data_IF_830758533014
#
_entry.id   IF_830758533014
#
_cell.length_a   1.000
_cell.length_b   1.000
_cell.length_c   1.000
_cell.angle_alpha   90.00
_cell.angle_beta   90.00
_cell.angle_gamma   90.00
#
_symmetry.space_group_name_H-M   'P 1'
#
loop_
_entity.id
_entity.type
_entity.pdbx_description
1 polymer ?
#
# COMPACT_ATOMS: atom_id res chain seq x y z
N UNK A 1 1.17 -12.19 69.35
CA UNK A 1 1.73 -10.90 68.98
C UNK A 1 2.56 -11.04 67.97
N UNK A 2 2.06 -10.66 66.88
CA UNK A 2 2.31 -9.37 65.79
C UNK A 2 3.96 -9.15 65.63
N UNK A 3 4.02 -9.43 63.99
CA UNK A 3 3.48 -8.41 63.08
C UNK A 3 3.34 -9.10 61.51
N UNK A 4 2.33 -8.17 61.39
CA UNK A 4 2.20 -8.40 59.42
C UNK A 4 3.66 -7.16 59.17
N UNK A 5 3.38 -7.00 57.83
CA UNK A 5 4.03 -5.98 56.92
C UNK A 5 4.97 -5.80 56.52
N UNK A 6 6.06 -5.41 54.92
CA UNK A 6 5.12 -5.10 53.87
C UNK A 6 5.74 -5.59 52.64
N UNK A 7 5.14 -6.02 51.30
CA UNK A 7 5.53 -6.48 50.22
C UNK A 7 4.36 -6.11 49.03
N UNK A 8 4.37 -4.96 48.98
CA UNK A 8 3.76 -4.57 47.68
C UNK A 8 3.75 -2.79 47.42
N UNK A 9 5.33 -2.86 46.50
CA UNK A 9 5.75 -1.36 46.49
C UNK A 9 6.31 -1.19 45.15
N UNK A 10 6.95 -2.83 44.57
CA UNK A 10 7.83 -2.27 43.42
C UNK A 10 7.56 -3.03 42.34
N UNK A 11 6.33 -3.52 42.53
CA UNK A 11 5.61 -4.38 41.07
C UNK A 11 4.86 -3.37 40.05
N UNK A 12 4.19 -2.29 40.78
CA UNK A 12 3.46 -1.15 40.21
C UNK A 12 4.07 -0.14 39.01
N UNK A 13 5.44 0.10 39.99
CA UNK A 13 6.32 1.37 39.02
C UNK A 13 6.66 0.25 37.65
N UNK A 14 7.29 -0.66 37.11
CA UNK A 14 7.57 -0.82 35.58
C UNK A 14 6.62 -1.60 35.31
N UNK A 15 5.51 -2.13 35.31
CA UNK A 15 4.60 -2.43 34.87
C UNK A 15 3.96 -1.31 33.60
N UNK A 16 4.18 -0.16 35.15
CA UNK A 16 3.32 1.55 34.28
C UNK A 16 4.38 2.16 33.29
N UNK A 17 5.91 1.58 33.42
CA UNK A 17 6.10 2.49 32.18
C UNK A 17 6.17 1.77 31.09
N UNK A 18 6.56 -0.18 31.22
CA UNK A 18 6.06 -0.88 30.02
C UNK A 18 5.06 -0.31 29.35
N UNK A 19 3.51 0.04 30.00
CA UNK A 19 2.44 0.67 29.53
C UNK A 19 2.63 1.73 28.82
N UNK A 20 3.50 2.71 29.61
CA UNK A 20 3.55 4.24 28.78
C UNK A 20 4.58 4.07 27.61
N UNK A 21 5.25 3.34 27.61
CA UNK A 21 6.45 2.94 26.47
C UNK A 21 5.72 2.51 25.17
N UNK A 22 4.80 1.58 25.48
CA UNK A 22 3.41 1.20 24.21
C UNK A 22 2.63 2.01 23.44
N UNK A 23 2.33 2.88 24.73
CA UNK A 23 1.11 3.58 24.10
C UNK A 23 1.97 5.11 23.56
N UNK A 24 2.84 5.52 23.55
CA UNK A 24 3.41 6.72 22.87
C UNK A 24 4.26 6.18 20.88
N UNK A 25 4.50 5.24 21.35
CA UNK A 25 5.28 4.69 19.89
C UNK A 25 3.49 4.42 18.79
N UNK A 26 2.23 4.16 19.21
CA UNK A 26 1.41 4.10 18.33
C UNK A 26 0.62 5.62 17.51
N UNK A 27 0.95 6.22 18.52
CA UNK A 27 0.43 7.98 18.43
C UNK A 27 1.30 8.56 17.46
N UNK A 28 2.48 8.11 17.38
CA UNK A 28 3.18 8.39 16.18
C UNK A 28 2.96 8.45 14.36
N UNK A 29 2.28 7.39 14.19
CA UNK A 29 1.65 7.41 12.77
C UNK A 29 0.79 8.02 12.24
N UNK A 30 0.19 8.56 13.10
CA UNK A 30 -1.55 9.22 13.40
C UNK A 30 -0.93 11.18 12.95
N UNK A 31 0.32 11.47 13.77
CA UNK A 31 0.59 13.08 14.02
C UNK A 31 1.29 13.87 12.80
N UNK A 32 1.59 12.60 11.59
CA UNK A 32 2.62 13.17 10.11
C UNK A 32 1.36 13.40 9.01
N UNK A 33 0.34 12.93 9.05
CA UNK A 33 -0.03 12.81 7.67
C UNK A 33 -1.02 14.04 7.75
N UNK A 34 -0.47 14.93 7.17
CA UNK A 34 -0.86 16.18 6.40
C UNK A 34 -1.66 16.19 5.16
N UNK A 35 -2.47 15.20 5.06
CA UNK A 35 -2.95 14.97 3.79
C UNK A 35 -4.17 16.03 3.58
N UNK A 36 -4.47 17.03 1.90
CA UNK A 36 -5.34 17.60 2.21
C UNK A 36 -5.88 17.17 2.61
N UNK A 37 -7.19 17.44 3.47
CA UNK A 37 -8.22 16.82 4.53
C UNK A 37 -9.56 17.55 3.83
N UNK A 38 -10.22 16.29 3.23
CA UNK A 38 -11.62 16.92 2.72
C UNK A 38 -12.11 16.61 4.29
N UNK A 39 -12.81 17.59 4.46
CA UNK A 39 -13.38 18.39 5.60
C UNK A 39 -14.33 17.16 6.30
N UNK A 40 -14.36 17.06 7.11
CA UNK A 40 -15.26 15.79 8.06
C UNK A 40 -16.36 16.03 7.32
N UNK A 41 -17.01 17.15 7.61
CA UNK A 41 -18.26 17.30 7.25
C UNK A 41 -19.05 17.16 5.75
N UNK A 42 -17.75 16.92 4.82
CA UNK A 42 -18.35 16.68 3.60
C UNK A 42 -17.76 14.89 3.29
N UNK A 43 -17.08 14.09 4.09
CA UNK A 43 -16.84 12.99 3.94
C UNK A 43 -18.75 12.49 4.47
N UNK A 44 -19.10 13.36 6.02
CA UNK A 44 -20.40 12.65 6.66
C UNK A 44 -21.64 12.75 6.06
N UNK A 45 -21.58 14.17 4.81
CA UNK A 45 -22.53 14.37 3.68
C UNK A 45 -22.67 13.39 2.65
N UNK A 46 -21.45 12.67 2.38
CA UNK A 46 -21.10 11.83 1.39
C UNK A 46 -22.02 10.21 1.92
N UNK A 47 -21.09 10.04 2.78
CA UNK A 47 -22.18 8.71 3.59
C UNK A 47 -23.31 9.32 4.08
N UNK A 48 -23.95 9.80 4.52
CA UNK A 48 -25.39 10.08 4.59
C UNK A 48 -26.18 9.95 3.63
N UNK A 49 -25.48 10.75 2.27
CA UNK A 49 -26.32 11.01 0.69
C UNK A 49 -26.36 9.54 0.41
N UNK A 50 -24.86 8.69 0.86
CA UNK A 50 -25.35 7.21 0.20
C UNK A 50 -26.38 6.33 1.17
N UNK A 51 -26.20 6.68 2.03
CA UNK A 51 -27.19 5.95 3.24
C UNK A 51 -28.52 6.39 3.19
N UNK A 52 -28.85 7.57 2.53
CA UNK A 52 -30.32 7.93 2.42
C UNK A 52 -30.65 7.02 0.72
N UNK A 53 -30.14 6.60 -0.33
CA UNK A 53 -29.97 6.44 -1.49
C UNK A 53 -30.38 4.68 -1.41
N UNK A 54 -29.75 4.11 -0.38
CA UNK A 54 -30.10 2.75 -0.38
C UNK A 54 -30.49 2.64 0.42
N UNK A 55 -31.02 1.11 0.29
CA UNK A 55 -31.73 0.22 1.60
C UNK A 55 -30.46 0.06 2.48
N UNK A 56 -31.72 -0.29 3.70
CA UNK A 56 -31.01 -0.70 5.51
C UNK A 56 -29.88 -1.86 5.17
N UNK A 57 -29.99 -2.90 4.80
CA UNK A 57 -29.33 -3.93 4.77
C UNK A 57 -28.03 -3.87 3.70
N UNK A 58 -28.26 -2.65 2.65
CA UNK A 58 -27.14 -2.45 1.45
C UNK A 58 -26.53 -1.13 2.58
N UNK A 59 -26.65 -0.68 3.76
CA UNK A 59 -25.73 0.49 4.36
C UNK A 59 -25.33 -0.47 5.54
N UNK A 60 -25.72 -1.31 6.09
CA UNK A 60 -25.02 -2.38 6.63
C UNK A 60 -23.67 -3.20 6.24
N UNK A 61 -24.27 -3.61 4.58
CA UNK A 61 -23.04 -4.25 3.90
C UNK A 61 -22.04 -3.25 3.68
N UNK A 62 -22.28 -2.19 3.27
CA UNK A 62 -21.06 -1.09 3.36
C UNK A 62 -20.59 -0.24 4.16
N UNK A 63 -21.00 -0.72 5.94
CA UNK A 63 -20.04 -0.41 6.63
C UNK A 63 -18.33 -0.11 6.77
N UNK A 64 -17.79 -1.08 6.20
CA UNK A 64 -16.52 -1.37 6.22
C UNK A 64 -15.70 -0.34 4.54
N UNK A 65 -16.61 0.26 4.23
CA UNK A 65 -15.91 0.84 3.60
C UNK A 65 -15.90 2.63 4.04
N UNK A 66 -17.43 2.92 4.50
CA UNK A 66 -17.95 3.68 5.38
C UNK A 66 -16.54 4.22 6.20
N UNK A 67 -15.80 3.25 6.59
CA UNK A 67 -14.75 3.17 8.15
C UNK A 67 -13.53 3.13 7.81
N UNK A 68 -12.95 2.77 6.77
CA UNK A 68 -12.02 2.08 5.89
C UNK A 68 -11.52 2.75 5.16
N UNK A 69 -12.08 3.11 3.69
CA UNK A 69 -12.14 3.93 2.77
C UNK A 69 -11.27 5.13 2.81
N UNK A 70 -10.85 5.02 2.70
CA UNK A 70 -9.57 6.88 2.81
C UNK A 70 -10.59 7.53 2.18
N UNK A 71 -11.12 8.82 2.67
CA UNK A 71 -12.37 9.77 2.41
C UNK A 71 -12.30 10.27 0.74
N UNK A 72 -11.03 10.44 0.59
CA UNK A 72 -10.87 10.93 -1.31
C UNK A 72 -11.09 9.90 -1.87
N UNK A 73 -11.22 8.49 -1.51
CA UNK A 73 -11.46 7.45 -2.46
C UNK A 73 -12.86 7.43 -2.25
N UNK A 74 -13.06 7.53 -1.17
CA UNK A 74 -14.74 7.19 -0.71
C UNK A 74 -15.96 7.95 -1.48
N UNK A 75 -15.64 9.44 -1.71
CA UNK A 75 -15.89 10.27 -2.53
C UNK A 75 -15.69 9.84 -3.86
N UNK A 76 -14.59 9.95 -4.28
CA UNK A 76 -14.29 9.19 -5.82
C UNK A 76 -15.27 7.84 -6.62
N UNK A 77 -15.17 7.16 -5.17
CA UNK A 77 -16.23 5.84 -5.69
C UNK A 77 -17.76 5.80 -4.87
N UNK A 78 -18.21 6.59 -4.62
CA UNK A 78 -19.55 6.74 -4.27
C UNK A 78 -20.44 5.85 -4.47
N UNK A 79 -20.62 6.36 -6.14
CA UNK A 79 -21.59 6.05 -7.18
C UNK A 79 -21.33 4.46 -7.25
N UNK A 80 -19.72 4.17 -7.01
CA UNK A 80 -19.38 2.70 -7.75
C UNK A 80 -20.05 1.73 -6.27
N UNK A 81 -19.67 2.12 -5.59
CA UNK A 81 -20.19 1.05 -4.03
C UNK A 81 -21.51 0.57 -4.34
N UNK A 82 -22.52 1.93 -4.34
CA UNK A 82 -24.06 1.66 -4.69
C UNK A 82 -24.18 0.44 -5.62
N UNK A 83 -23.39 0.45 -6.68
CA UNK A 83 -23.76 -0.57 -7.79
C UNK A 83 -24.07 -2.23 -7.33
N UNK A 84 -25.58 -2.42 -7.78
CA UNK A 84 -26.05 -3.74 -7.78
C UNK A 84 -25.08 -4.66 -7.49
N UNK A 85 -23.72 -4.94 -8.59
CA UNK A 85 -23.06 -5.66 -8.88
C UNK A 85 -21.61 -5.79 -7.16
N UNK A 86 -21.27 -4.59 -6.91
CA UNK A 86 -20.76 -4.26 -5.32
C UNK A 86 -21.82 -4.92 -4.39
N UNK A 87 -22.64 -4.42 -4.41
CA UNK A 87 -23.59 -5.00 -3.33
C UNK A 87 -24.18 -6.66 -2.59
N UNK A 88 -23.42 -7.14 -4.54
CA UNK A 88 -23.67 -8.55 -4.40
C UNK A 88 -22.47 -9.11 -3.93
N UNK A 89 -21.02 -8.37 -4.33
CA UNK A 89 -19.96 -8.92 -4.27
C UNK A 89 -19.58 -8.35 -2.05
N UNK A 90 -20.41 -7.42 -1.45
CA UNK A 90 -20.83 -7.77 -0.04
C UNK A 90 -21.31 -9.02 0.48
N UNK A 91 -22.07 -9.30 0.03
CA UNK A 91 -22.98 -9.83 0.50
C UNK A 91 -21.96 -11.81 0.11
N UNK A 92 -21.91 -11.98 -0.70
CA UNK A 92 -21.21 -12.76 -1.20
C UNK A 92 -19.47 -13.21 0.09
N UNK A 93 -18.87 -11.82 0.52
CA UNK A 93 -18.42 -11.96 1.78
C UNK A 93 -18.46 -11.89 3.36
N UNK A 94 -19.48 -11.91 2.93
CA UNK A 94 -20.96 -11.83 4.42
C UNK A 94 -20.97 -13.31 4.75
N UNK A 95 -21.51 -14.10 3.51
CA UNK A 95 -21.46 -15.27 3.49
C UNK A 95 -20.43 -16.12 3.36
N UNK A 96 -19.16 -16.01 3.16
CA UNK A 96 -18.15 -16.46 3.37
C UNK A 96 -17.79 -16.43 4.55
N UNK A 97 -17.65 -15.16 5.11
CA UNK A 97 -17.52 -15.48 7.04
C UNK A 97 -18.87 -15.94 7.67
N UNK A 98 -19.85 -16.00 7.00
CA UNK A 98 -20.41 -16.48 8.10
C UNK A 98 -20.60 -18.37 7.70
N UNK A 99 -19.76 -19.20 6.91
CA UNK A 99 -19.20 -19.93 6.44
C UNK A 99 -17.77 -20.36 7.28
N UNK A 100 -17.52 -19.57 7.91
CA UNK A 100 -16.36 -19.81 9.00
C UNK A 100 -15.02 -19.82 7.54
N UNK A 101 -15.39 -19.03 6.81
CA UNK A 101 -13.90 -19.04 6.21
C UNK A 101 -12.95 -17.81 6.30
N UNK A 102 -11.75 -18.36 6.33
CA UNK A 102 -10.60 -17.38 6.92
C UNK A 102 -10.41 -16.72 5.22
N UNK A 103 -10.53 -15.26 5.60
CA UNK A 103 -10.17 -14.32 4.48
C UNK A 103 -8.84 -13.47 4.55
N UNK A 104 -8.61 -13.49 3.78
CA UNK A 104 -7.39 -12.12 3.83
C UNK A 104 -7.42 -11.34 2.61
N UNK A 105 -7.17 -10.16 3.33
CA UNK A 105 -6.81 -9.54 4.51
C UNK A 105 -7.18 -9.67 5.61
N UNK A 106 -6.95 -9.09 6.66
CA UNK A 106 -8.06 -9.03 7.84
C UNK A 106 -9.07 -7.69 7.19
N UNK A 107 -9.96 -8.02 7.55
CA UNK A 107 -11.28 -6.86 7.01
C UNK A 107 -11.07 -5.50 7.11
N UNK A 108 -9.98 -4.97 8.16
CA UNK A 108 -9.58 -3.36 8.40
C UNK A 108 -8.53 -2.91 7.40
N UNK A 109 -7.74 -3.86 6.79
CA UNK A 109 -7.06 -3.90 6.19
C UNK A 109 -7.28 -4.12 4.52
N UNK A 110 -8.21 -4.22 4.41
CA UNK A 110 -8.75 -4.72 2.61
C UNK A 110 -8.53 -3.38 1.87
N UNK A 111 -9.10 -2.26 2.49
CA UNK A 111 -8.72 -0.55 1.76
C UNK A 111 -7.36 0.07 2.09
N UNK A 112 -6.46 -0.96 2.84
CA UNK A 112 -5.39 -0.34 3.27
C UNK A 112 -4.40 0.53 1.88
N UNK A 113 -4.53 -0.09 0.58
CA UNK A 113 -4.16 0.43 -0.63
C UNK A 113 -4.66 2.12 -0.12
N UNK A 114 -5.94 2.28 -0.10
CA UNK A 114 -6.43 3.96 -0.32
C UNK A 114 -6.28 4.68 0.45
N UNK A 115 -5.73 4.26 1.88
CA UNK A 115 -5.17 4.97 3.13
C UNK A 115 -3.91 5.61 2.65
N UNK A 116 -3.37 4.33 2.40
CA UNK A 116 -1.54 5.05 2.37
C UNK A 116 -1.25 5.96 1.17
N UNK A 117 -2.20 5.69 -0.14
CA UNK A 117 -2.33 6.37 -1.27
C UNK A 117 -3.17 6.90 -2.06
N UNK A 118 -3.91 8.32 -1.45
CA UNK A 118 -5.15 9.14 -1.79
C UNK A 118 -5.29 9.45 -2.96
N UNK A 119 -6.10 9.59 -3.49
CA UNK A 119 -5.81 10.01 -5.08
C UNK A 119 -5.10 10.98 -5.41
N UNK A 120 -5.23 12.37 -4.62
CA UNK A 120 -4.51 13.61 -4.34
C UNK A 120 -2.19 12.96 -4.95
N UNK A 121 -2.34 12.06 -4.32
CA UNK A 121 -0.98 11.35 -4.19
C UNK A 121 -0.01 10.86 -5.38
N UNK A 122 -1.22 10.25 -5.75
CA UNK A 122 -0.87 8.71 -6.65
C UNK A 122 -0.56 9.26 -7.98
N UNK A 123 1.58 9.22 -7.83
CA UNK A 123 2.15 9.20 -8.97
C UNK A 123 2.27 7.98 -10.19
N UNK A 124 2.25 6.58 -9.29
CA UNK A 124 2.60 5.12 -9.84
C UNK A 124 1.33 4.52 -9.24
N UNK A 125 1.25 3.37 -10.38
CA UNK A 125 0.23 2.26 -9.83
C UNK A 125 0.69 0.98 -10.99
N UNK A 126 0.98 0.40 -9.61
CA UNK A 126 1.47 -0.86 -9.66
C UNK A 126 0.29 -2.23 -9.51
N UNK A 127 0.17 -2.91 -10.28
CA UNK A 127 -1.19 -3.95 -10.29
C UNK A 127 -0.22 -5.12 -10.01
N UNK A 128 -1.08 -5.96 -8.64
CA UNK A 128 -1.12 -7.20 -8.35
C UNK A 128 -2.42 -7.88 -8.56
N UNK A 129 -2.57 -8.97 -8.13
CA UNK A 129 -3.48 -10.48 -9.23
C UNK A 129 -4.47 -10.28 -7.83
N UNK A 130 -4.45 -11.23 -7.24
CA UNK A 130 -4.77 -11.17 -5.71
C UNK A 130 -3.73 -10.80 -4.36
N UNK A 131 -4.62 -10.80 -3.11
CA UNK A 131 -3.95 -10.66 -2.16
C UNK A 131 -3.06 -12.20 -1.84
N UNK A 132 -1.56 -12.16 -1.17
CA UNK A 132 -1.28 -12.99 -0.41
C UNK A 132 -2.28 -14.67 -0.04
N UNK A 133 -1.86 -15.13 -0.10
CA UNK A 133 -3.16 -16.13 0.43
C UNK A 133 -2.44 -16.79 1.72
N UNK A 134 -1.27 -17.35 2.49
CA UNK A 134 -0.67 -17.31 3.85
C UNK A 134 -0.73 -16.40 4.67
N UNK A 135 -1.10 -17.56 5.97
CA UNK A 135 -1.04 -16.44 7.05
C UNK A 135 -0.96 -15.66 7.58
N UNK A 136 -0.81 -13.96 7.74
CA UNK A 136 -0.12 -12.97 8.43
C UNK A 136 0.57 -12.39 6.70
N UNK A 137 -0.05 -12.95 6.01
CA UNK A 137 0.99 -12.29 4.43
C UNK A 137 0.36 -10.98 4.23
N UNK A 138 -0.87 -10.92 3.88
CA UNK A 138 -1.61 -10.12 2.99
C UNK A 138 -2.08 -8.67 4.50
N UNK A 139 -1.49 -7.21 3.62
CA UNK A 139 -1.92 -6.96 4.37
C UNK A 139 -2.71 -5.36 3.60
N UNK A 140 -3.30 -5.69 2.33
CA UNK A 140 -3.86 -4.59 1.91
C UNK A 140 -2.84 -3.83 0.65
N UNK A 141 -1.70 -4.13 0.30
CA UNK A 141 -0.97 -4.00 -0.23
C UNK A 141 -0.10 -4.53 -1.79
N UNK A 142 -0.66 -4.65 -2.58
CA UNK A 142 0.15 -5.77 -3.07
C UNK A 142 1.30 -5.62 -3.32
N UNK A 143 2.06 -7.11 -3.65
CA UNK A 143 3.56 -7.17 -3.46
C UNK A 143 3.69 -7.12 -2.16
N UNK A 144 3.55 -6.63 -1.76
CA UNK A 144 4.05 -6.03 0.37
C UNK A 144 3.56 -7.38 1.38
N UNK A 145 4.16 -7.21 2.28
CA UNK A 145 4.23 -8.26 3.70
C UNK A 145 4.87 -7.54 4.32
N UNK A 146 3.83 -7.50 5.81
CA UNK A 146 4.41 -6.91 7.00
C UNK A 146 6.21 -7.27 7.81
N UNK A 147 6.14 -6.47 8.55
CA UNK A 147 7.96 -6.63 8.56
C UNK A 147 7.77 -7.93 9.86
N UNK A 148 8.98 -8.72 9.65
CA UNK A 148 8.85 -10.16 10.07
C UNK A 148 8.92 -11.12 9.35
N UNK A 149 7.46 -10.82 8.16
CA UNK A 149 7.07 -11.37 7.48
C UNK A 149 8.43 -11.94 6.02
N UNK A 150 8.87 -13.20 5.82
CA UNK A 150 9.88 -12.94 4.51
C UNK A 150 9.30 -12.93 3.46
N UNK A 151 9.88 -11.87 2.54
CA UNK A 151 9.38 -11.63 0.96
C UNK A 151 8.77 -12.87 0.13
N UNK A 152 7.78 -13.18 -0.38
CA UNK A 152 7.48 -13.83 -0.94
C UNK A 152 8.35 -13.93 -2.40
N UNK A 153 8.60 -14.82 -3.31
CA UNK A 153 9.46 -15.04 -4.44
C UNK A 153 9.15 -13.80 -5.79
N UNK A 154 7.87 -13.49 -5.84
CA UNK A 154 7.81 -12.36 -6.52
C UNK A 154 8.60 -10.99 -5.77
N UNK A 155 8.59 -10.57 -4.81
CA UNK A 155 8.96 -9.18 -4.08
C UNK A 155 10.08 -9.47 -4.16
N UNK A 156 11.00 -10.74 -4.17
CA UNK A 156 12.18 -11.22 -4.05
C UNK A 156 12.91 -10.64 -5.18
N UNK A 157 11.92 -11.03 -6.73
CA UNK A 157 12.15 -10.57 -7.95
C UNK A 157 12.34 -9.09 -8.40
N UNK A 158 11.46 -8.53 -7.78
CA UNK A 158 11.26 -7.33 -7.98
C UNK A 158 12.62 -6.61 -7.62
N UNK A 159 12.89 -7.30 -5.85
CA UNK A 159 14.25 -6.58 -5.94
C UNK A 159 14.96 -6.88 -6.58
N UNK A 160 15.48 -7.62 -7.01
CA UNK A 160 16.39 -8.14 -7.98
C UNK A 160 16.21 -7.38 -9.11
N UNK A 161 15.30 -7.32 -9.46
CA UNK A 161 15.56 -6.11 -10.80
C UNK A 161 15.49 -5.05 -10.29
N UNK A 162 15.17 -4.41 -8.86
CA UNK A 162 16.10 -3.09 -8.46
C UNK A 162 17.18 -3.04 -8.41
N UNK A 163 17.69 -4.03 -7.96
CA UNK A 163 19.00 -3.91 -7.67
C UNK A 163 19.90 -3.69 -8.96
N UNK A 164 19.55 -4.84 -10.14
CA UNK A 164 19.85 -4.56 -11.35
C UNK A 164 19.81 -3.46 -11.72
N UNK A 165 18.80 -2.72 -11.88
CA UNK A 165 19.08 -1.42 -12.71
C UNK A 165 19.41 0.00 -11.99
N UNK A 166 19.19 -0.15 -10.90
CA UNK A 166 19.96 0.70 -9.61
C UNK A 166 20.93 -0.10 -8.58
N UNK A 167 22.25 0.55 -9.53
CA UNK A 167 23.42 -0.36 -8.61
C UNK A 167 23.77 0.09 -7.40
N UNK A 168 23.28 1.23 -6.86
CA UNK A 168 23.09 1.63 -5.53
C UNK A 168 21.68 1.20 -4.52
N UNK A 169 21.04 0.35 -5.03
CA UNK A 169 19.77 0.01 -4.27
C UNK A 169 20.27 -1.18 -3.47
N UNK A 170 19.77 -1.20 -2.17
CA UNK A 170 20.49 -2.42 -1.28
C UNK A 170 19.06 -2.94 -0.67
N UNK A 171 19.40 -4.25 -1.51
CA UNK A 171 17.30 -4.98 -1.02
C UNK A 171 17.70 -5.12 0.33
N UNK A 172 16.49 -4.52 0.73
CA UNK A 172 15.98 -4.43 2.21
C UNK A 172 15.61 -6.05 2.67
N UNK A 173 15.92 -6.07 4.17
CA UNK A 173 15.92 -7.35 5.21
C UNK A 173 14.03 -7.59 5.32
N UNK A 174 13.65 -7.35 4.77
CA UNK A 174 11.90 -6.97 4.68
C UNK A 174 10.98 -6.74 3.54
N UNK A 175 9.73 -7.23 3.23
CA UNK A 175 9.16 -7.47 2.34
C UNK A 175 7.96 -5.74 2.85
N UNK A 176 7.80 -5.22 3.38
CA UNK A 176 7.43 -3.76 4.20
C UNK A 176 7.51 -2.76 3.11
N UNK A 177 6.18 -2.34 1.79
CA UNK A 177 6.35 -1.64 0.72
C UNK A 177 5.41 -0.11 1.42
N UNK A 178 5.02 -0.22 2.62
CA UNK A 178 4.72 0.96 2.78
C UNK A 178 4.80 2.61 2.41
N UNK A 179 6.70 2.57 2.92
CA UNK A 179 7.42 3.43 2.00
C UNK A 179 7.16 4.01 0.83
N UNK A 180 6.83 2.88 -0.07
CA UNK A 180 6.44 3.05 -1.22
C UNK A 180 5.21 3.91 -1.43
N UNK A 181 4.07 3.20 -1.15
CA UNK A 181 2.61 3.66 -0.86
C UNK A 181 2.28 5.29 -0.33
N UNK A 182 3.45 5.32 0.66
CA UNK A 182 3.51 6.72 0.80
C UNK A 182 4.04 7.71 0.63
N UNK A 183 4.37 7.41 -0.85
CA UNK A 183 5.25 8.02 -1.68
C UNK A 183 4.56 8.38 -2.96
N UNK A 184 3.43 8.15 -3.13
CA UNK A 184 2.67 8.03 -4.45
C UNK A 184 2.77 6.62 -5.19
N UNK A 185 3.40 5.58 -4.94
CA UNK A 185 2.98 4.49 -5.75
C UNK A 185 1.75 3.49 -4.92
N UNK A 186 0.95 3.23 -5.75
CA UNK A 186 -0.66 2.64 -5.46
C UNK A 186 -0.30 1.43 -5.93
N UNK A 187 -0.30 0.53 -4.78
CA UNK A 187 -0.23 -0.86 -4.54
C UNK A 187 -1.75 -1.87 -4.80
N UNK A 188 -2.24 -1.90 -5.41
CA UNK A 188 -3.50 -2.46 -5.97
C UNK A 188 -3.49 -3.62 -6.35
N UNK A 189 -4.35 -4.79 -5.53
CA UNK A 189 -4.57 -5.68 -6.01
C UNK A 189 -5.48 -5.31 -7.21
N UNK A 190 -6.09 -7.04 -8.24
CA UNK A 190 -7.12 -6.37 -8.82
C UNK A 190 -8.32 -7.10 -8.44
N UNK A 191 -8.28 -8.51 -7.34
CA UNK A 191 -9.04 -8.85 -6.58
C UNK A 191 -8.57 -8.08 -5.31
N UNK A 192 -9.46 -8.05 -3.77
CA UNK A 192 -8.58 -7.23 -2.68
C UNK A 192 -9.18 -8.05 -1.64
N UNK A 193 -9.88 -9.75 -1.65
CA UNK A 193 -9.82 -10.19 -0.90
C UNK A 193 -9.14 -11.75 -1.45
N UNK A 194 -9.16 -13.20 -0.72
CA UNK A 194 -8.86 -14.44 -1.04
C UNK A 194 -9.13 -15.24 0.06
N UNK A 195 -9.41 -16.45 0.01
CA UNK A 195 -9.36 -17.23 1.01
C UNK A 195 -8.11 -17.58 1.48
N UNK A 196 -7.51 -18.10 2.88
CA UNK A 196 -6.65 -19.04 3.12
C UNK A 196 -6.20 -19.54 2.16
N UNK A 197 -5.39 -20.34 2.10
CA UNK A 197 -4.94 -21.10 1.22
C UNK A 197 -5.17 -21.73 -0.68
N UNK A 198 -6.47 -20.61 -0.71
CA UNK A 198 -6.71 -21.01 -2.43
C UNK A 198 -6.79 -20.18 -2.78
N UNK A 199 -5.32 -19.87 -3.63
CA UNK A 199 -5.39 -18.56 -4.67
C UNK A 199 -6.47 -18.31 -5.63
N UNK A 200 -6.65 -17.20 -6.01
CA UNK A 200 -7.49 -16.39 -7.07
C UNK A 200 -9.23 -17.14 -6.68
N UNK A 201 -9.83 -17.42 -5.13
CA UNK A 201 -10.83 -18.44 -4.71
C UNK A 201 -12.33 -17.06 -4.38
N UNK A 202 -11.85 -15.71 -4.80
CA UNK A 202 -12.39 -14.46 -4.96
C UNK A 202 -12.64 -13.88 -6.37
N UNK A 203 -11.53 -14.77 -7.36
CA UNK A 203 -11.95 -14.47 -8.49
C UNK A 203 -13.40 -13.84 -9.03
N UNK A 204 -13.77 -12.85 -10.25
CA UNK A 204 -14.72 -13.15 -11.20
C UNK A 204 -16.17 -12.48 -9.86
N UNK A 205 -15.40 -11.82 -8.70
CA UNK A 205 -16.82 -11.88 -7.52
C UNK A 205 -17.47 -10.23 -7.72
N UNK A 206 -16.43 -9.86 -8.53
CA UNK A 206 -16.82 -8.22 -8.41
C UNK A 206 -15.41 -7.20 -8.13
N UNK A 207 -15.02 -7.69 -7.58
CA UNK A 207 -13.45 -6.61 -6.84
C UNK A 207 -13.05 -6.21 -8.52
N UNK A 208 -12.93 -7.45 -9.35
CA UNK A 208 -12.36 -6.65 -10.94
C UNK A 208 -12.60 -5.83 -11.69
N UNK A 209 -14.22 -5.46 -11.49
CA UNK A 209 -14.73 -4.39 -11.31
C UNK A 209 -14.50 -2.75 -10.74
N UNK A 210 -14.98 -3.23 -9.46
CA UNK A 210 -14.42 -2.41 -8.54
C UNK A 210 -13.19 -1.56 -8.68
N UNK A 211 -12.17 -2.29 -8.86
CA UNK A 211 -10.87 -2.25 -9.64
C UNK A 211 -10.84 -1.33 -11.04
N UNK A 212 -11.33 -1.86 -11.48
CA UNK A 212 -11.60 -1.24 -13.18
C UNK A 212 -12.09 0.41 -12.98
N UNK A 213 -12.80 0.69 -11.95
CA UNK A 213 -13.65 1.85 -11.55
C UNK A 213 -12.50 3.09 -10.79
N UNK A 214 -11.70 2.25 -9.97
CA UNK A 214 -10.15 2.91 -9.37
C UNK A 214 -9.39 3.30 -10.20
N UNK A 215 -9.31 2.37 -11.63
CA UNK A 215 -7.95 2.59 -12.27
C UNK A 215 -8.98 3.63 -13.46
N UNK A 216 -10.05 3.61 -13.79
CA UNK A 216 -10.87 4.53 -14.55
C UNK A 216 -10.84 6.10 -13.85
N UNK A 217 -11.06 5.94 -12.66
CA UNK A 217 -11.19 7.35 -12.04
C UNK A 217 -9.81 8.33 -12.48
N UNK A 218 -9.02 7.64 -11.88
CA UNK A 218 -7.10 7.52 -12.21
C UNK A 218 -7.04 8.42 -13.58
N UNK A 219 -7.44 7.41 -14.88
CA UNK A 219 -7.41 7.60 -16.06
C UNK A 219 -7.92 8.99 -16.94
N UNK A 220 -9.26 9.16 -15.89
CA UNK A 220 -10.28 10.14 -16.38
C UNK A 220 -9.83 11.71 -15.89
N UNK A 221 -9.21 11.65 -14.32
CA UNK A 221 -8.81 12.73 -13.56
C UNK A 221 -7.57 13.14 -12.92
N UNK A 222 -6.58 12.37 -13.22
CA UNK A 222 -5.18 13.22 -13.46
C UNK A 222 -4.30 12.79 -14.89
N UNK A 223 -3.39 13.38 -14.90
CA UNK A 223 -2.01 13.34 -16.04
C UNK A 223 -1.05 12.94 -15.02
N UNK A 224 -0.24 12.18 -16.15
CA UNK A 224 1.37 12.24 -15.88
C UNK A 224 1.10 11.11 -14.98
N UNK A 225 0.61 10.47 -14.57
CA UNK A 225 0.82 8.98 -14.00
C UNK A 225 1.40 7.71 -14.94
N UNK A 226 2.68 7.33 -13.81
CA UNK A 226 3.03 5.99 -14.53
C UNK A 226 2.05 4.80 -14.23
N UNK A 227 1.53 3.67 -15.19
CA UNK A 227 1.31 2.69 -14.88
C UNK A 227 2.22 1.42 -14.90
N UNK A 228 2.50 0.58 -14.12
CA UNK A 228 3.42 -0.53 -13.97
C UNK A 228 2.52 -1.72 -14.60
N UNK A 229 2.72 -2.24 -15.33
CA UNK A 229 1.73 -3.43 -15.56
C UNK A 229 2.48 -4.70 -15.62
N UNK A 230 2.51 -5.77 -14.67
CA UNK A 230 3.21 -6.61 -14.84
C UNK A 230 2.41 -8.18 -14.96
N UNK A 231 2.47 -8.50 -15.88
CA UNK A 231 1.87 -10.13 -16.25
C UNK A 231 0.61 -9.78 -17.07
N UNK A 232 0.12 -10.40 -17.79
CA UNK A 232 -0.58 -10.72 -19.05
C UNK A 232 -2.27 -10.46 -18.35
N UNK A 233 -2.80 -10.10 -17.09
CA UNK A 233 -3.90 -10.12 -16.75
C UNK A 233 -3.88 -8.27 -16.25
N UNK A 234 -2.66 -7.23 -16.00
CA UNK A 234 -2.40 -6.64 -15.39
C UNK A 234 -2.57 -5.31 -16.60
N UNK A 235 -1.85 -6.22 -17.84
CA UNK A 235 -1.56 -5.56 -19.00
C UNK A 235 -3.07 -5.36 -19.94
N UNK A 236 -3.83 -6.73 -19.58
CA UNK A 236 -5.15 -6.94 -20.25
C UNK A 236 -6.07 -5.41 -19.77
N UNK A 237 -5.72 -5.38 -18.25
CA UNK A 237 -6.63 -3.84 -17.44
C UNK A 237 -6.31 -2.93 -17.78
N UNK A 238 -5.34 -2.45 -18.07
CA UNK A 238 -4.37 -1.09 -18.89
C UNK A 238 -4.68 -1.03 -20.18
N UNK A 239 -5.41 -1.48 -20.78
CA UNK A 239 -5.53 -1.47 -22.10
C UNK A 239 -6.79 -0.13 -22.51
N UNK A 240 -7.40 0.01 -21.30
CA UNK A 240 -8.44 1.43 -21.26
C UNK A 240 -7.41 2.24 -20.92
N UNK A 241 -6.32 2.55 -20.22
CA UNK A 241 -5.38 3.91 -19.97
C UNK A 241 -4.92 4.49 -21.22
N UNK A 242 -5.78 6.15 -21.16
CA UNK A 242 -5.19 6.62 -22.17
C UNK A 242 -4.13 7.37 -22.05
N UNK A 243 -3.03 6.56 -23.27
CA UNK A 243 -1.58 6.86 -23.41
C UNK A 243 -0.87 8.20 -23.80
N UNK A 244 -1.71 8.92 -24.54
CA UNK A 244 -1.63 10.58 -24.21
C UNK A 244 -1.88 11.06 -23.49
N UNK A 245 -2.49 10.12 -21.74
CA UNK A 245 -2.07 11.22 -20.74
C UNK A 245 -1.18 10.55 -19.52
N UNK A 246 -0.74 9.51 -20.33
CA UNK A 246 -0.06 8.54 -18.95
C UNK A 246 1.16 7.75 -19.86
N UNK A 247 1.87 7.43 -18.65
CA UNK A 247 2.71 6.59 -19.20
C UNK A 247 2.51 5.27 -18.79
N UNK A 248 2.65 4.03 -19.83
CA UNK A 248 2.05 2.90 -19.45
C UNK A 248 3.61 1.94 -19.87
N UNK A 249 4.02 1.52 -18.81
CA UNK A 249 4.99 0.41 -18.65
C UNK A 249 4.56 -1.36 -18.74
N UNK A 250 4.59 -1.71 -19.60
CA UNK A 250 4.46 -3.20 -19.54
C UNK A 250 5.58 -4.25 -19.47
N UNK A 251 5.59 -5.15 -18.79
CA UNK A 251 6.76 -6.57 -18.16
C UNK A 251 5.96 -7.53 -18.22
N UNK A 252 6.83 -8.70 -18.67
CA UNK A 252 5.91 -10.11 -17.61
C UNK A 252 5.98 -9.95 -16.38
N UNK A 253 5.27 -11.11 -15.73
CA UNK A 253 4.67 -10.93 -14.16
C UNK A 253 6.42 -11.30 -13.14
N UNK A 254 6.89 -10.99 -12.26
CA UNK A 254 7.74 -11.37 -11.44
C UNK A 254 7.50 -12.73 -10.64
N UNK A 255 6.71 -13.56 -11.02
CA UNK A 255 6.72 -14.67 -10.17
C UNK A 255 7.85 -15.26 -10.96
N UNK A 256 8.41 -16.40 -10.13
CA UNK A 256 9.30 -17.41 -10.50
C UNK A 256 8.68 -18.39 -11.81
N UNK A 257 7.77 -18.45 -12.38
CA UNK A 257 6.94 -19.02 -13.06
C UNK A 257 7.39 -18.04 -14.49
N UNK A 258 7.28 -16.88 -14.57
CA UNK A 258 7.50 -16.03 -15.74
C UNK A 258 8.89 -15.14 -15.27
N UNK A 259 9.42 -14.81 -14.70
CA UNK A 259 10.55 -14.02 -14.19
C UNK A 259 11.82 -14.20 -15.18
N UNK A 260 12.09 -14.85 -15.79
CA UNK A 260 13.33 -15.17 -16.72
C UNK A 260 12.98 -15.20 -17.88
N UNK A 261 11.51 -15.14 -17.91
CA UNK A 261 11.26 -15.27 -19.35
C UNK A 261 11.08 -13.50 -19.69
N UNK A 262 11.93 -12.25 -19.07
CA UNK A 262 12.06 -10.92 -19.76
C UNK A 262 11.85 -10.14 -18.38
N UNK A 263 11.25 -10.42 -17.03
CA UNK A 263 11.12 -9.72 -16.40
C UNK A 263 11.93 -8.83 -16.04
N UNK A 264 13.45 -9.33 -15.78
CA UNK A 264 14.94 -8.72 -15.24
C UNK A 264 15.10 -8.18 -16.10
N UNK A 265 14.77 -8.63 -18.03
CA UNK A 265 15.40 -7.53 -18.75
C UNK A 265 14.45 -6.27 -19.23
N UNK A 266 13.28 -6.75 -18.81
CA UNK A 266 12.21 -5.41 -19.07
C UNK A 266 13.19 -4.13 -18.00
N UNK A 267 13.89 -3.41 -18.78
CA UNK A 267 14.20 -2.26 -18.01
C UNK A 267 13.56 -1.34 -17.28
N UNK A 268 12.79 -1.84 -16.11
CA UNK A 268 11.43 -1.38 -16.06
C UNK A 268 11.80 0.03 -15.26
N UNK A 269 12.87 0.12 -14.52
CA UNK A 269 13.67 1.85 -14.04
C UNK A 269 14.19 2.48 -15.14
N UNK A 270 15.11 1.52 -16.18
CA UNK A 270 15.98 2.26 -17.19
C UNK A 270 15.20 2.48 -18.57
N UNK A 271 13.35 2.32 -18.18
CA UNK A 271 12.30 3.00 -19.14
C UNK A 271 11.62 4.37 -18.68
N UNK A 272 11.97 4.24 -17.33
CA UNK A 272 11.83 5.77 -16.45
C UNK A 272 12.87 6.73 -16.42
N UNK A 273 13.98 6.38 -17.15
CA UNK A 273 15.21 7.59 -17.04
C UNK A 273 15.69 7.55 -18.40
N UNK A 274 15.29 6.82 -19.41
CA UNK A 274 15.59 6.75 -21.17
C UNK A 274 14.29 6.76 -21.81
N UNK A 275 13.40 7.32 -21.59
CA UNK A 275 12.15 7.66 -22.06
C UNK A 275 12.54 9.08 -22.05
N UNK A 276 13.68 9.70 -23.51
CA UNK A 276 13.57 10.84 -23.73
C UNK A 276 12.06 11.73 -24.11
N UNK A 277 10.57 11.26 -24.13
CA UNK A 277 9.39 11.44 -24.62
C UNK A 277 8.95 11.44 -23.02
N UNK A 278 9.19 11.32 -22.22
CA UNK A 278 8.77 12.30 -20.75
C UNK A 278 9.57 13.30 -20.75
N UNK A 279 10.58 13.89 -21.65
CA UNK A 279 10.68 15.36 -22.10
C UNK A 279 10.19 16.26 -22.44
N UNK A 280 9.63 16.00 -23.60
CA UNK A 280 8.30 17.13 -24.48
C UNK A 280 6.61 16.54 -24.07
N UNK A 281 6.65 15.75 -23.49
CA UNK A 281 5.07 15.28 -22.68
C UNK A 281 4.91 16.10 -21.81
N UNK A 282 5.95 16.58 -21.04
CA UNK A 282 6.01 17.31 -19.85
C UNK A 282 6.20 18.52 -19.76
N UNK A 283 6.42 19.47 -21.03
CA UNK A 283 6.93 20.72 -21.20
C UNK A 283 6.41 21.79 -20.53
N UNK A 284 5.47 22.02 -19.93
CA UNK A 284 4.51 22.87 -19.47
C UNK A 284 5.14 22.59 -17.70
N UNK A 285 5.34 21.52 -17.14
CA UNK A 285 5.82 21.58 -15.73
C UNK A 285 6.89 20.79 -15.44
N UNK A 286 8.16 21.31 -16.43
CA UNK A 286 9.70 20.57 -15.91
C UNK A 286 10.17 20.66 -14.61
N UNK A 287 9.76 21.39 -13.60
CA UNK A 287 10.56 22.05 -12.40
C UNK A 287 9.19 20.66 -11.76
N UNK A 288 8.54 20.32 -11.91
CA UNK A 288 7.49 19.35 -10.94
C UNK A 288 8.14 17.71 -11.12
N UNK A 289 8.62 17.63 -12.57
CA UNK A 289 8.63 16.41 -12.92
C UNK A 289 10.30 15.50 -12.62
N UNK A 290 11.07 16.77 -12.59
CA UNK A 290 12.77 16.87 -12.28
C UNK A 290 12.70 16.46 -10.42
N UNK A 291 11.59 17.21 -9.91
CA UNK A 291 11.47 17.13 -8.29
C UNK A 291 10.71 16.07 -8.02
N UNK A 292 10.05 15.46 -8.63
CA UNK A 292 9.41 14.32 -8.59
C UNK A 292 10.56 12.78 -8.61
N UNK A 293 11.38 13.05 -9.53
CA UNK A 293 12.07 12.39 -9.33
C UNK A 293 13.66 12.04 -8.43
N UNK A 294 14.11 13.72 -8.48
CA UNK A 294 14.33 13.85 -6.88
C UNK A 294 13.40 13.46 -5.76
N UNK A 295 12.75 13.62 -5.44
CA UNK A 295 12.14 12.95 -4.41
C UNK A 295 12.00 11.26 -4.36
N UNK A 296 11.73 10.28 -5.72
CA UNK A 296 11.71 9.18 -5.43
C UNK A 296 13.26 8.97 -5.27
N UNK A 297 14.25 9.46 -5.96
CA UNK A 297 15.91 9.27 -5.09
C UNK A 297 15.77 9.60 -3.88
N UNK A 298 15.17 10.94 -3.49
CA UNK A 298 15.09 11.48 -2.35
C UNK A 298 14.48 10.36 -0.90
N UNK A 299 13.70 9.89 -1.80
CA UNK A 299 12.72 8.99 -0.73
C UNK A 299 13.57 7.66 -0.63
N UNK A 300 14.69 7.42 -1.74
CA UNK A 300 15.27 6.08 -1.34
C UNK A 300 16.64 6.58 -0.77
N UNK A 301 17.27 7.83 -0.74
CA UNK A 301 18.11 8.24 -0.17
C UNK A 301 17.97 8.34 1.75
N UNK A 302 16.53 8.90 2.15
CA UNK A 302 16.36 8.98 3.33
C UNK A 302 16.11 8.00 4.13
N UNK A 303 15.77 7.04 3.27
CA UNK A 303 16.27 5.65 3.66
C UNK A 303 17.70 5.01 4.11
N UNK A 304 18.62 6.25 3.44
CA UNK A 304 20.27 5.97 4.03
C UNK A 304 20.38 6.89 5.31
N UNK A 305 19.83 7.65 5.55
CA UNK A 305 19.96 9.23 6.88
C UNK A 305 19.63 8.89 7.89
N UNK A 306 18.83 7.94 7.75
CA UNK A 306 18.43 7.02 9.36
C UNK A 306 18.62 6.25 9.98
N UNK A 307 20.02 5.14 9.15
CA UNK A 307 20.60 4.91 9.35
C UNK A 307 22.30 4.89 9.93
N UNK A 308 22.64 6.04 9.14
CA UNK A 308 23.93 6.80 9.45
C UNK A 308 23.78 7.51 10.50
N UNK A 309 22.52 7.98 10.89
CA UNK A 309 22.42 8.98 12.35
C UNK A 309 23.04 8.07 14.08
N UNK A 310 23.00 6.81 13.61
CA UNK A 310 23.27 5.53 14.67
C UNK A 310 24.47 5.18 14.56
N UNK A 311 25.27 5.04 13.07
CA UNK A 311 27.06 4.35 13.14
C UNK A 311 27.78 5.51 13.69
N UNK A 312 27.76 7.11 13.31
CA UNK A 312 28.28 7.86 14.27
C UNK A 312 28.75 7.89 15.54
N UNK A 313 27.47 8.14 16.29
CA UNK A 313 27.25 7.71 17.47
C UNK A 313 27.80 6.63 18.50
N UNK A 314 27.86 5.74 17.41
CA UNK A 314 28.12 3.83 18.03
C UNK A 314 29.77 4.08 18.22
N UNK A 315 30.07 5.01 16.95
CA UNK A 315 31.91 4.65 16.55
C UNK A 315 32.59 5.46 17.61
N UNK A 316 32.03 6.51 18.28
CA UNK A 316 32.80 7.26 18.71
C UNK A 316 32.78 6.83 20.31
N UNK A 317 31.74 6.89 20.65
CA UNK A 317 31.96 5.31 22.34
C UNK A 317 32.36 4.11 22.38
N UNK A 318 32.58 3.96 20.78
CA UNK A 318 33.44 2.82 20.96
C UNK A 318 34.87 3.25 20.64
N UNK A 319 35.21 4.14 20.28
CA UNK A 319 36.45 4.73 20.57
C UNK A 319 36.82 5.28 21.81
N UNK A 320 35.94 6.02 22.94
CA UNK A 320 35.90 6.16 24.52
C UNK A 320 36.28 5.12 25.14
N UNK A 321 35.43 3.79 24.95
CA UNK A 321 35.51 2.71 26.00
C UNK A 321 37.04 1.73 25.47
N UNK A 322 37.72 2.38 24.58
CA UNK A 322 38.97 1.29 24.33
C UNK A 322 40.02 2.02 24.47
N UNK A 323 40.46 3.13 25.11
CA UNK A 323 41.05 3.84 25.56
C UNK A 323 40.98 4.38 27.05
N UNK A 324 40.06 3.89 27.86
CA UNK A 324 39.66 3.62 29.20
C UNK A 324 40.04 2.02 29.97
N UNK A 325 40.89 1.23 29.00
CA UNK A 325 41.85 0.15 29.73
C UNK A 325 43.17 0.31 29.89
#
# INVERSE_FOLDING_TARGET
MSKRENASSENTTENNKKQKLSNTKQSSLAAWIKTPTVKPQDVQNTVAKISKGVGLEANELLKLEFETLNSEWLRALADEIQKPYFIGLKKFLQEEKSNNKRIFPPENEIYSWSRFTPPSSVKIVILGQDPYHGVGQAHGLCFSVPKGVQPPPSLVNIYKALQKDIPSFQIPNHGYLANWAKSGVLLLNTSLTVRAHEAASHSGRGWEKFTDAVIQHLNEKKTGIVFMLWGSHAIKKGKVINKNKHLVLDAVHPSPLSAHRGFFDSETVDLLESKAEIKDTFAEDKLKTEGILSEIKDTFEEAKLKTEGTLAETKDILVELKNAS
#
